data_IF_800918310263
#
_entry.id   IF_800918310263
#
_cell.length_a   1.000
_cell.length_b   1.000
_cell.length_c   1.000
_cell.angle_alpha   90.00
_cell.angle_beta   90.00
_cell.angle_gamma   90.00
#
_symmetry.space_group_name_H-M   'P 1'
#
loop_
_entity.id
_entity.type
_entity.pdbx_description
1 polymer ?
#
# COMPACT_ATOMS: atom_id res chain seq x y z
N UNK A 1 16.48 21.35 -30.81
CA UNK A 1 16.35 19.94 -31.33
C UNK A 1 17.06 19.01 -30.57
N UNK A 2 16.77 17.57 -30.88
CA UNK A 2 17.40 16.59 -30.24
C UNK A 2 18.60 15.89 -31.25
N UNK A 3 19.50 15.32 -30.55
CA UNK A 3 20.88 15.01 -31.76
C UNK A 3 21.08 13.66 -30.77
N UNK A 4 20.47 12.93 -29.67
CA UNK A 4 21.28 11.87 -29.02
C UNK A 4 20.25 11.20 -27.95
N UNK A 5 20.48 10.25 -27.67
CA UNK A 5 19.42 9.72 -26.41
C UNK A 5 20.97 8.15 -25.69
N UNK A 6 20.75 8.24 -24.69
CA UNK A 6 21.67 7.04 -23.68
C UNK A 6 20.98 7.14 -22.44
N UNK A 7 20.99 5.28 -22.05
CA UNK A 7 21.19 4.77 -23.55
C UNK A 7 20.19 4.17 -24.13
N UNK A 8 19.93 3.39 -24.85
CA UNK A 8 19.11 3.50 -26.28
C UNK A 8 18.39 2.11 -25.98
N UNK A 9 18.21 1.47 -25.04
CA UNK A 9 17.39 0.36 -24.52
C UNK A 9 17.03 0.10 -23.27
N UNK A 10 16.23 -0.23 -23.06
CA UNK A 10 15.95 -0.80 -21.08
C UNK A 10 15.37 -1.42 -21.25
N UNK A 11 14.52 -2.12 -19.58
CA UNK A 11 13.70 -2.98 -19.74
C UNK A 11 12.60 -2.51 -19.50
N UNK A 12 11.12 -2.94 -19.88
CA UNK A 12 9.99 -3.01 -19.74
C UNK A 12 9.09 -2.38 -18.40
N UNK A 13 9.91 -2.74 -17.31
CA UNK A 13 9.03 -1.98 -16.31
C UNK A 13 9.34 -0.63 -15.89
N UNK A 14 10.04 0.16 -16.36
CA UNK A 14 10.28 1.27 -16.46
C UNK A 14 11.47 1.65 -15.75
N UNK A 15 11.39 2.73 -14.81
CA UNK A 15 12.50 3.32 -13.96
C UNK A 15 13.88 4.00 -14.20
N UNK A 16 14.14 3.58 -15.75
CA UNK A 16 15.49 3.81 -16.50
C UNK A 16 15.26 4.99 -16.64
N UNK A 17 16.69 5.49 -15.59
CA UNK A 17 17.67 6.91 -16.28
C UNK A 17 17.43 7.38 -17.78
N UNK A 18 16.72 7.90 -18.56
CA UNK A 18 17.18 7.88 -20.04
C UNK A 18 17.95 9.56 -20.08
N UNK A 19 19.51 9.57 -20.71
CA UNK A 19 19.55 11.03 -20.92
C UNK A 19 19.35 11.41 -22.24
N UNK A 20 18.71 12.46 -22.92
CA UNK A 20 18.83 13.09 -24.25
C UNK A 20 19.55 14.46 -24.52
N UNK A 21 20.36 14.72 -25.43
CA UNK A 21 20.89 15.36 -25.38
C UNK A 21 20.63 16.03 -26.91
N UNK A 22 20.62 17.36 -27.04
CA UNK A 22 19.85 18.74 -27.80
C UNK A 22 20.33 19.97 -27.78
N UNK A 23 19.56 20.71 -28.36
CA UNK A 23 20.20 22.39 -27.58
C UNK A 23 18.21 22.93 -27.98
N UNK A 24 18.23 23.97 -26.70
CA UNK A 24 16.52 24.97 -27.04
C UNK A 24 16.19 23.73 -26.09
N UNK A 25 16.22 22.94 -25.36
CA UNK A 25 15.04 22.57 -24.19
C UNK A 25 14.63 23.60 -23.08
N UNK A 26 15.72 24.74 -23.03
CA UNK A 26 15.29 25.19 -22.15
C UNK A 26 15.93 24.95 -20.36
N UNK A 27 15.56 25.49 -19.44
CA UNK A 27 15.54 25.23 -17.90
C UNK A 27 14.63 25.08 -17.22
N UNK A 28 13.27 24.88 -17.52
CA UNK A 28 12.38 24.17 -17.32
C UNK A 28 11.16 23.11 -17.62
N UNK A 29 11.38 22.13 -16.75
CA UNK A 29 10.44 20.78 -17.16
C UNK A 29 9.51 20.87 -17.61
N UNK A 30 8.52 21.84 -16.74
CA UNK A 30 6.87 22.03 -17.20
C UNK A 30 6.76 22.49 -18.42
N UNK A 31 8.11 23.48 -19.29
CA UNK A 31 7.78 23.56 -20.42
C UNK A 31 8.17 22.56 -21.83
N UNK A 32 8.69 21.23 -21.28
CA UNK A 32 8.89 20.11 -21.77
C UNK A 32 7.83 18.84 -21.21
N UNK A 33 7.93 18.11 -22.60
CA UNK A 33 7.36 16.84 -22.31
C UNK A 33 8.19 15.93 -23.17
N UNK A 34 8.61 14.56 -22.72
CA UNK A 34 9.14 13.93 -23.25
C UNK A 34 8.46 12.70 -23.57
N UNK A 35 8.21 12.27 -24.78
CA UNK A 35 7.73 9.90 -24.98
C UNK A 35 8.83 9.44 -25.64
N UNK A 36 8.54 8.48 -25.16
CA UNK A 36 9.01 7.61 -26.13
C UNK A 36 7.61 6.37 -26.70
N UNK A 37 7.35 6.55 -27.81
CA UNK A 37 6.22 5.89 -28.54
C UNK A 37 5.04 6.54 -27.78
N UNK A 38 4.04 5.91 -27.22
CA UNK A 38 3.10 6.48 -26.07
C UNK A 38 3.25 6.79 -24.69
N UNK A 39 4.40 6.28 -23.88
CA UNK A 39 4.88 6.64 -22.80
C UNK A 39 5.30 7.74 -22.32
N UNK A 40 5.15 8.21 -21.62
CA UNK A 40 5.61 9.47 -20.96
C UNK A 40 6.99 8.87 -20.09
N UNK A 41 8.01 10.35 -20.58
CA UNK A 41 9.18 10.18 -19.62
C UNK A 41 9.10 10.91 -18.84
N UNK A 42 9.29 10.86 -17.32
CA UNK A 42 9.37 11.59 -16.49
C UNK A 42 10.26 12.46 -15.71
N UNK A 43 10.56 13.88 -16.91
CA UNK A 43 11.93 14.87 -16.68
C UNK A 43 11.89 14.72 -15.22
N UNK A 44 13.67 14.32 -14.89
CA UNK A 44 13.90 14.28 -13.19
C UNK A 44 14.91 15.66 -13.70
N UNK A 45 15.89 16.12 -14.66
CA UNK A 45 16.46 17.62 -14.94
C UNK A 45 16.33 18.01 -16.13
N UNK A 46 16.75 19.03 -16.56
CA UNK A 46 16.61 19.33 -17.71
C UNK A 46 17.93 20.70 -17.63
N UNK A 47 18.57 21.15 -18.57
CA UNK A 47 19.08 22.52 -19.06
C UNK A 47 18.95 22.75 -20.66
N UNK A 48 19.44 23.68 -21.40
CA UNK A 48 19.28 23.75 -22.23
C UNK A 48 19.99 22.46 -23.66
N UNK A 49 20.45 21.80 -22.84
CA UNK A 49 21.27 20.96 -23.97
C UNK A 49 21.22 19.67 -23.20
N UNK A 50 20.57 19.36 -22.52
CA UNK A 50 20.07 17.97 -21.88
C UNK A 50 19.06 17.95 -21.05
N UNK A 51 18.31 16.78 -21.16
CA UNK A 51 17.46 16.62 -20.54
C UNK A 51 17.54 14.80 -20.11
N UNK A 52 17.11 14.74 -18.74
CA UNK A 52 17.22 13.61 -18.26
C UNK A 52 15.77 13.43 -17.52
N UNK A 53 15.47 11.87 -17.56
CA UNK A 53 13.97 11.77 -17.80
C UNK A 53 14.03 10.03 -17.24
N UNK A 54 12.75 9.57 -16.15
CA UNK A 54 12.88 7.89 -15.98
C UNK A 54 11.60 7.89 -16.99
N UNK A 55 11.98 6.38 -17.60
CA UNK A 55 10.80 5.35 -18.02
C UNK A 55 9.52 5.17 -17.60
N UNK A 56 8.27 5.70 -18.12
CA UNK A 56 7.31 4.42 -17.53
C UNK A 56 7.31 3.04 -17.80
N UNK A 57 6.73 2.29 -17.36
CA UNK A 57 6.19 1.05 -17.38
C UNK A 57 5.27 0.47 -18.61
N UNK A 58 5.74 -0.40 -19.53
CA UNK A 58 4.92 -0.44 -20.79
C UNK A 58 5.12 -1.95 -21.28
N UNK A 59 4.22 -2.02 -21.27
CA UNK A 59 3.85 -3.71 -22.26
C UNK A 59 4.37 -3.79 -23.72
N UNK A 60 4.47 -3.04 -24.38
CA UNK A 60 5.31 -3.02 -25.46
C UNK A 60 7.05 -3.33 -25.57
N UNK A 61 7.35 -3.75 -26.44
CA UNK A 61 8.55 -4.36 -26.95
C UNK A 61 8.93 -4.07 -28.29
N UNK A 62 9.90 -3.78 -28.53
CA UNK A 62 11.10 -3.35 -29.45
C UNK A 62 10.95 -1.80 -29.53
N UNK A 63 11.53 -1.20 -30.97
CA UNK A 63 12.19 0.17 -30.98
C UNK A 63 10.79 0.91 -30.92
N UNK A 64 10.87 2.32 -30.39
CA UNK A 64 9.71 3.70 -30.07
C UNK A 64 10.93 4.76 -30.57
N UNK A 65 10.18 5.29 -30.93
CA UNK A 65 10.77 6.63 -31.26
C UNK A 65 10.66 7.59 -30.04
N UNK A 66 11.56 8.76 -29.97
CA UNK A 66 12.12 9.32 -28.73
C UNK A 66 11.64 11.14 -29.29
N UNK A 67 10.42 11.36 -28.66
CA UNK A 67 10.39 12.73 -28.87
C UNK A 67 10.16 13.76 -27.84
N UNK A 68 10.15 15.05 -27.77
CA UNK A 68 10.67 16.27 -26.87
C UNK A 68 9.73 16.81 -27.54
N UNK A 69 8.65 17.60 -26.82
CA UNK A 69 7.78 18.65 -27.10
C UNK A 69 7.88 19.57 -26.05
N UNK A 70 8.12 20.84 -26.94
CA UNK A 70 7.95 22.15 -25.79
C UNK A 70 6.53 22.24 -26.12
N UNK A 71 6.22 22.27 -24.45
CA UNK A 71 5.02 22.45 -24.12
C UNK A 71 4.90 24.18 -23.45
N UNK A 72 4.68 25.27 -24.07
CA UNK A 72 4.69 26.35 -23.78
C UNK A 72 3.57 27.47 -23.76
N UNK A 73 2.94 26.96 -22.63
CA UNK A 73 1.70 27.11 -22.14
C UNK A 73 1.19 28.97 -22.29
N UNK A 74 1.73 29.99 -22.90
CA UNK A 74 1.66 30.80 -24.07
C UNK A 74 1.90 31.21 -25.06
N UNK A 75 2.31 29.58 -25.45
CA UNK A 75 2.34 29.19 -27.09
C UNK A 75 0.72 28.62 -27.48
N UNK A 76 -0.39 29.67 -28.06
CA UNK A 76 -1.49 29.63 -29.02
C UNK A 76 -0.78 28.82 -30.35
N UNK A 77 -0.64 27.32 -30.44
CA UNK A 77 -0.20 27.33 -32.31
C UNK A 77 1.02 25.88 -31.79
N UNK A 78 0.76 25.07 -32.89
CA UNK A 78 1.54 23.95 -32.78
C UNK A 78 3.05 24.09 -32.14
N UNK A 79 2.96 23.08 -30.92
CA UNK A 79 3.89 22.87 -30.30
C UNK A 79 4.85 22.23 -31.08
N UNK A 80 6.03 23.07 -30.64
CA UNK A 80 7.45 22.76 -31.51
C UNK A 80 7.79 20.96 -31.44
N UNK A 81 7.83 20.04 -32.33
CA UNK A 81 8.32 18.61 -31.48
C UNK A 81 9.73 18.49 -31.83
N UNK A 82 11.13 17.69 -31.56
CA UNK A 82 12.11 17.37 -32.28
C UNK A 82 12.02 15.65 -31.94
N UNK A 83 12.11 14.69 -32.80
CA UNK A 83 12.20 13.50 -32.47
C UNK A 83 13.97 13.02 -32.44
N UNK A 84 14.52 12.26 -31.87
CA UNK A 84 15.54 11.58 -31.80
C UNK A 84 15.89 11.02 -32.56
N UNK A 85 17.04 11.20 -33.69
CA UNK A 85 17.37 10.30 -34.45
C UNK A 85 17.55 8.69 -34.48
N UNK A 86 17.52 8.36 -33.12
CA UNK A 86 17.77 7.03 -32.62
C UNK A 86 16.93 6.83 -31.97
N UNK A 87 16.12 5.53 -32.52
CA UNK A 87 15.19 5.18 -31.49
C UNK A 87 15.59 4.28 -30.29
N UNK A 88 14.30 4.66 -29.01
CA UNK A 88 14.87 3.34 -28.18
C UNK A 88 14.38 2.23 -27.48
N UNK A 89 14.71 1.59 -27.41
CA UNK A 89 14.34 0.12 -27.47
C UNK A 89 13.86 -0.83 -26.40
N UNK A 90 12.85 -0.89 -26.10
CA UNK A 90 12.62 -2.20 -25.50
C UNK A 90 12.84 -3.31 -25.00
N UNK A 91 13.26 -3.88 -24.81
CA UNK A 91 14.13 -4.98 -24.49
C UNK A 91 12.85 -6.40 -24.29
N UNK A 92 12.73 -7.36 -25.69
CA UNK A 92 11.65 -7.89 -25.57
C UNK A 92 11.98 -9.42 -23.92
N UNK A 93 12.93 -9.65 -24.16
CA UNK A 93 13.18 -10.06 -22.80
C UNK A 93 13.40 -10.14 -21.32
N UNK A 94 13.31 -8.55 -21.70
CA UNK A 94 12.66 -8.14 -19.99
C UNK A 94 11.85 -9.05 -19.00
N UNK A 95 12.21 -9.25 -17.78
CA UNK A 95 11.76 -9.97 -16.55
C UNK A 95 10.20 -9.42 -16.47
N UNK A 96 9.69 -10.24 -16.09
CA UNK A 96 8.40 -10.02 -15.67
C UNK A 96 7.74 -10.51 -14.72
N UNK A 97 6.87 -9.80 -13.45
CA UNK A 97 6.06 -10.48 -12.12
C UNK A 97 4.73 -10.11 -12.64
N UNK A 98 4.03 -11.33 -12.60
CA UNK A 98 2.54 -11.60 -12.59
C UNK A 98 2.11 -11.80 -11.29
N UNK A 99 2.63 -12.55 -10.80
CA UNK A 99 2.04 -13.22 -9.11
C UNK A 99 3.25 -13.10 -7.97
N UNK A 100 2.34 -12.95 -7.30
CA UNK A 100 3.41 -13.09 -5.47
C UNK A 100 2.72 -13.67 -4.72
N UNK A 101 2.71 -15.14 -3.91
CA UNK A 101 2.31 -15.93 -2.96
C UNK A 101 2.94 -15.95 -1.78
N UNK A 102 2.39 -15.66 -0.97
CA UNK A 102 1.65 -15.06 -0.47
C UNK A 102 1.55 -13.32 -0.96
N UNK A 103 0.41 -13.00 -1.45
CA UNK A 103 0.14 -11.35 -1.63
C UNK A 103 0.54 -10.65 -0.55
N UNK A 104 0.31 -11.03 0.80
CA UNK A 104 0.62 -10.11 2.39
C UNK A 104 1.22 -11.19 3.05
N UNK A 105 1.69 -10.64 3.69
CA UNK A 105 2.66 -10.86 5.08
C UNK A 105 2.84 -9.40 6.34
N UNK A 106 3.64 -10.25 7.47
CA UNK A 106 3.94 -9.07 8.62
C UNK A 106 5.06 -8.34 8.36
N UNK A 107 4.72 -7.27 8.95
CA UNK A 107 5.30 -5.58 9.03
C UNK A 107 6.66 -6.40 9.62
N UNK A 108 6.42 -7.19 10.21
CA UNK A 108 8.05 -7.95 11.13
C UNK A 108 8.91 -8.44 9.96
N UNK A 109 8.49 -8.75 8.54
CA UNK A 109 9.68 -9.73 7.68
C UNK A 109 9.39 -10.74 8.21
N UNK A 110 10.08 -11.31 7.39
CA UNK A 110 10.39 -13.15 7.37
C UNK A 110 8.97 -13.92 6.75
N UNK A 111 8.28 -13.51 6.00
CA UNK A 111 7.38 -13.67 4.96
C UNK A 111 8.41 -14.50 4.27
N UNK A 112 8.34 -15.99 3.43
CA UNK A 112 8.82 -16.51 2.43
C UNK A 112 7.52 -16.53 1.16
N UNK A 113 7.90 -15.93 0.45
CA UNK A 113 7.76 -15.36 -0.67
C UNK A 113 7.89 -16.39 -2.58
N UNK A 114 6.87 -16.85 -2.96
CA UNK A 114 6.97 -17.22 -4.32
C UNK A 114 6.70 -16.28 -5.27
N UNK A 115 7.61 -15.82 -5.93
CA UNK A 115 6.98 -14.45 -7.11
C UNK A 115 7.03 -15.17 -8.57
N UNK A 116 6.10 -15.29 -9.37
CA UNK A 116 5.61 -16.09 -10.37
C UNK A 116 5.76 -15.10 -11.84
N UNK A 117 6.49 -15.49 -13.12
CA UNK A 117 6.68 -14.57 -14.64
C UNK A 117 7.11 -15.00 -14.85
N UNK A 118 8.34 -14.53 -15.29
CA UNK A 118 9.32 -14.73 -16.52
C UNK A 118 10.35 -13.68 -16.69
N UNK A 119 11.99 -14.88 -16.68
CA UNK A 119 13.01 -13.60 -16.68
C UNK A 119 13.54 -14.09 -15.36
N UNK A 120 13.22 -14.63 -14.39
CA UNK A 120 13.34 -14.37 -13.29
C UNK A 120 14.75 -14.88 -12.48
N UNK A 121 15.73 -15.36 -12.95
CA UNK A 121 17.10 -15.26 -12.46
C UNK A 121 17.46 -14.97 -11.54
N UNK A 122 18.48 -15.77 -10.94
CA UNK A 122 19.02 -14.79 -9.48
C UNK A 122 20.22 -13.38 -9.50
N UNK A 123 19.64 -12.55 -11.13
CA UNK A 123 20.80 -11.63 -10.97
C UNK A 123 19.85 -10.70 -10.91
N UNK A 124 18.88 -10.96 -10.40
CA UNK A 124 17.30 -9.97 -10.16
C UNK A 124 18.14 -9.51 -8.66
N UNK A 125 17.28 -7.89 -8.47
CA UNK A 125 17.24 -7.73 -7.24
C UNK A 125 15.91 -7.14 -6.95
N UNK A 126 15.42 -8.25 -6.02
CA UNK A 126 14.01 -7.95 -5.30
C UNK A 126 13.96 -6.97 -4.88
N UNK A 127 13.28 -6.04 -4.66
CA UNK A 127 12.66 -5.27 -3.56
C UNK A 127 10.88 -4.51 -3.46
N UNK A 128 10.28 -4.50 -1.96
CA UNK A 128 8.97 -4.46 -1.81
C UNK A 128 9.25 -3.04 -0.97
N UNK A 129 8.60 -2.12 -1.99
CA UNK A 129 8.52 -0.44 -1.58
C UNK A 129 10.02 -0.22 -1.09
N UNK A 130 11.16 -0.40 -1.46
CA UNK A 130 12.15 -0.29 -1.10
C UNK A 130 13.17 -1.34 0.03
N UNK A 131 12.27 -2.27 0.92
CA UNK A 131 13.05 -3.36 1.53
C UNK A 131 12.82 -4.19 0.41
N UNK A 132 14.88 -4.80 0.39
CA UNK A 132 15.27 -6.05 -0.09
C UNK A 132 14.42 -7.24 0.58
N UNK A 133 13.95 -7.79 -0.70
CA UNK A 133 13.57 -9.63 -0.13
C UNK A 133 14.70 -10.27 -0.81
N UNK A 134 15.31 -10.81 0.73
CA UNK A 134 16.84 -11.58 0.25
C UNK A 134 16.22 -13.35 -0.22
N UNK A 135 16.91 -13.38 -1.34
CA UNK A 135 17.23 -14.79 -2.41
C UNK A 135 17.39 -15.55 -1.50
N UNK A 136 16.46 -16.82 -1.64
CA UNK A 136 16.94 -18.42 -1.23
C UNK A 136 17.25 -19.11 -2.17
N UNK A 137 18.40 -20.38 -1.44
CA UNK A 137 19.26 -20.82 -2.49
C UNK A 137 18.64 -21.64 -3.09
N UNK A 138 17.19 -21.64 -3.54
CA UNK A 138 16.63 -22.30 -4.14
C UNK A 138 16.43 -21.55 -5.51
N UNK A 139 17.36 -20.64 -5.44
CA UNK A 139 17.08 -19.61 -7.06
C UNK A 139 17.79 -19.40 -7.97
N UNK A 140 17.08 -20.10 -9.21
CA UNK A 140 17.56 -20.39 -10.61
C UNK A 140 18.55 -19.42 -10.78
N UNK A 141 19.67 -19.98 -11.89
CA UNK A 141 20.80 -18.84 -12.19
C UNK A 141 19.83 -18.64 -13.51
N UNK A 142 19.04 -19.62 -14.86
CA UNK A 142 18.65 -19.20 -15.46
C UNK A 142 17.69 -18.47 -16.06
N UNK A 143 18.16 -17.37 -16.80
CA UNK A 143 16.72 -16.81 -17.29
C UNK A 143 15.55 -17.06 -17.68
N UNK A 144 15.34 -17.90 -18.11
CA UNK A 144 14.18 -19.39 -18.28
C UNK A 144 13.30 -19.01 -17.14
N UNK A 145 13.53 -19.12 -15.90
CA UNK A 145 13.43 -19.24 -14.69
C UNK A 145 11.74 -18.34 -14.64
N UNK A 146 10.97 -19.31 -14.39
CA UNK A 146 9.37 -18.41 -13.97
C UNK A 146 8.83 -17.84 -12.71
N UNK A 147 10.16 -18.72 -11.82
CA UNK A 147 9.81 -18.49 -10.44
C UNK A 147 11.17 -18.03 -9.64
N UNK A 148 11.11 -16.92 -8.48
CA UNK A 148 11.66 -16.00 -7.66
C UNK A 148 10.76 -16.77 -5.79
N UNK A 149 12.22 -16.90 -5.36
CA UNK A 149 11.99 -17.41 -4.10
C UNK A 149 12.51 -16.35 -3.02
N UNK A 150 12.43 -15.88 -2.74
CA UNK A 150 12.64 -14.79 -1.69
C UNK A 150 12.22 -14.34 -0.33
N UNK A 151 12.71 -13.95 0.66
CA UNK A 151 12.60 -13.37 1.67
C UNK A 151 12.05 -12.15 2.44
N UNK A 152 10.98 -11.77 2.71
CA UNK A 152 10.78 -10.06 3.19
C UNK A 152 11.72 -9.75 4.07
N UNK A 153 12.04 -8.33 4.06
CA UNK A 153 12.49 -7.43 5.03
C UNK A 153 11.63 -7.16 5.78
N UNK A 154 11.98 -6.90 7.15
CA UNK A 154 10.92 -6.32 8.27
C UNK A 154 10.48 -4.54 7.58
N UNK A 155 9.37 -3.99 7.39
CA UNK A 155 8.66 -3.10 6.63
C UNK A 155 7.79 -2.22 7.47
N UNK A 156 7.63 -1.54 7.92
CA UNK A 156 6.88 -0.55 9.03
C UNK A 156 6.22 0.12 8.12
N UNK A 157 5.27 0.22 6.86
CA UNK A 157 4.24 0.87 6.21
C UNK A 157 3.66 0.14 5.22
N UNK A 158 2.18 0.69 5.12
CA UNK A 158 1.24 0.76 4.43
C UNK A 158 0.34 0.21 4.44
N UNK A 159 -0.69 0.20 4.80
CA UNK A 159 -2.38 -0.32 4.52
C UNK A 159 -2.38 -0.64 2.91
N UNK A 160 -1.94 0.32 1.91
CA UNK A 160 -2.31 -0.16 0.84
C UNK A 160 -1.47 -1.19 0.14
N UNK A 161 -1.59 -2.56 -0.88
CA UNK A 161 -0.44 -3.17 -1.68
C UNK A 161 0.39 -1.80 -2.31
N UNK A 162 1.77 -2.57 -2.68
CA UNK A 162 2.36 -2.01 -2.83
C UNK A 162 2.63 -2.81 -4.69
N UNK A 163 3.55 -2.38 -5.52
CA UNK A 163 4.45 -3.12 -6.51
C UNK A 163 5.73 -3.53 -5.79
N UNK A 164 5.91 -4.62 -6.42
CA UNK A 164 6.79 -5.64 -6.51
C UNK A 164 7.88 -5.32 -7.25
N UNK A 165 8.95 -4.88 -7.04
CA UNK A 165 10.05 -4.52 -7.59
C UNK A 165 10.93 -5.19 -7.99
N UNK A 166 11.54 -5.35 -9.51
CA UNK A 166 12.89 -6.19 -9.80
C UNK A 166 13.61 -6.02 -10.62
N UNK A 167 14.80 -5.19 -9.94
CA UNK A 167 15.91 -4.45 -10.62
C UNK A 167 16.63 -5.40 -11.69
N UNK A 168 16.88 -5.07 -13.10
CA UNK A 168 17.46 -5.70 -13.95
C UNK A 168 18.85 -5.16 -14.14
N UNK A 169 20.01 -5.54 -13.67
CA UNK A 169 21.27 -5.31 -13.46
C UNK A 169 21.82 -4.87 -15.04
N UNK A 170 21.62 -5.88 -16.44
CA UNK A 170 22.11 -5.29 -17.36
C UNK A 170 21.75 -3.68 -18.06
N UNK A 171 20.29 -3.25 -17.46
CA UNK A 171 19.62 -2.81 -18.43
C UNK A 171 18.98 -1.19 -17.65
N UNK A 172 19.47 -1.23 -16.37
CA UNK A 172 19.73 -0.56 -15.64
C UNK A 172 17.88 0.50 -14.98
N UNK A 173 16.64 -0.31 -15.48
CA UNK A 173 15.78 -0.50 -15.27
C UNK A 173 14.84 -1.48 -14.18
N UNK A 174 13.30 -1.53 -13.90
CA UNK A 174 13.16 -2.75 -13.23
C UNK A 174 12.18 -3.49 -14.62
N UNK A 175 11.99 -5.15 -14.18
CA UNK A 175 11.12 -5.76 -15.07
C UNK A 175 9.23 -5.25 -14.88
N UNK A 176 8.83 -5.61 -15.99
CA UNK A 176 7.46 -4.99 -15.75
C UNK A 176 6.76 -6.16 -14.60
N UNK A 177 6.03 -5.17 -13.92
CA UNK A 177 5.10 -5.67 -12.76
C UNK A 177 3.53 -5.24 -13.03
N UNK A 178 3.03 -6.69 -12.80
CA UNK A 178 1.51 -6.33 -12.35
C UNK A 178 0.89 -7.05 -11.25
N UNK A 179 1.84 -7.47 -10.51
CA UNK A 179 1.93 -8.31 -9.00
C UNK A 179 2.22 -7.27 -7.77
N UNK A 180 1.16 -7.22 -6.76
CA UNK A 180 1.37 -6.50 -5.22
C UNK A 180 1.72 -7.34 -4.02
N UNK A 181 2.51 -6.53 -3.29
CA UNK A 181 2.30 -6.81 -1.87
C UNK A 181 1.88 -6.25 -0.91
N UNK A 182 1.44 -6.74 0.24
CA UNK A 182 0.66 -5.77 1.47
C UNK A 182 1.75 -6.65 2.22
N UNK A 183 2.42 -5.23 3.52
CA UNK A 183 2.91 -5.78 4.40
C UNK A 183 1.52 -5.47 5.42
N UNK A 184 1.13 -6.35 6.22
CA UNK A 184 0.15 -6.44 7.22
C UNK A 184 -0.24 -6.97 8.39
N UNK A 185 -0.11 -6.35 9.91
CA UNK A 185 -0.48 -6.88 11.00
C UNK A 185 -1.77 -8.03 10.88
N UNK A 186 -1.85 -9.00 11.19
CA UNK A 186 -3.06 -9.09 11.85
C UNK A 186 -3.04 -9.82 13.32
N UNK A 187 -4.23 -9.23 13.92
CA UNK A 187 -4.47 -10.16 15.33
C UNK A 187 -3.99 -11.18 15.68
N UNK A 188 -4.27 -12.20 14.85
CA UNK A 188 -4.55 -13.54 15.28
C UNK A 188 -3.30 -14.23 14.42
N UNK A 189 -2.16 -13.59 14.51
CA UNK A 189 -0.57 -13.67 14.15
C UNK A 189 0.15 -13.66 14.70
N UNK A 190 1.32 -14.79 15.25
CA UNK A 190 1.98 -14.24 16.50
C UNK A 190 2.90 -13.51 16.08
N UNK A 191 3.40 -13.20 14.70
CA UNK A 191 4.28 -12.38 14.42
C UNK A 191 4.07 -10.73 14.72
N UNK A 192 2.78 -10.71 14.69
CA UNK A 192 2.66 -8.80 15.20
C UNK A 192 2.80 -8.62 16.44
N UNK A 193 2.94 -9.78 17.35
CA UNK A 193 3.33 -9.91 18.98
C UNK A 193 4.28 -10.17 19.82
N UNK A 194 5.34 -9.55 18.11
CA UNK A 194 6.93 -10.22 18.65
C UNK A 194 7.25 -11.72 18.76
N UNK A 195 6.48 -12.68 18.26
CA UNK A 195 7.11 -14.21 17.67
C UNK A 195 6.27 -14.39 18.75
N UNK A 196 5.54 -14.44 19.86
CA UNK A 196 4.37 -14.57 20.68
C UNK A 196 2.91 -15.00 20.27
N UNK A 197 2.03 -15.72 21.10
CA UNK A 197 0.95 -16.20 21.00
C UNK A 197 0.07 -15.23 20.91
N UNK A 198 -0.68 -14.34 20.06
CA UNK A 198 -1.50 -13.50 20.32
C UNK A 198 -2.61 -13.19 22.23
N UNK A 199 -2.29 -11.99 22.16
CA UNK A 199 -3.11 -12.08 24.07
C UNK A 199 -4.12 -12.98 24.27
N UNK A 200 -4.37 -13.53 25.55
CA UNK A 200 -5.01 -14.81 26.07
C UNK A 200 -6.01 -13.56 26.55
N UNK A 201 -6.91 -14.65 27.65
CA UNK A 201 -7.94 -13.94 28.64
C UNK A 201 -7.47 -12.98 29.81
N UNK A 202 -7.58 -12.27 30.21
CA UNK A 202 -7.18 -11.45 31.15
C UNK A 202 -5.95 -10.67 30.70
N UNK A 203 -4.76 -10.35 29.57
CA UNK A 203 -4.16 -10.43 28.93
C UNK A 203 -4.10 -8.84 28.60
N UNK A 204 -3.46 -8.02 28.88
CA UNK A 204 -3.47 -6.72 28.16
C UNK A 204 -2.70 -7.06 26.35
N UNK A 205 -3.44 -6.03 24.94
CA UNK A 205 -2.62 -5.82 24.26
C UNK A 205 -1.91 -4.09 24.03
N UNK A 206 -1.26 -4.08 23.25
CA UNK A 206 -0.90 -2.70 22.49
C UNK A 206 -0.62 -2.51 21.35
N UNK A 207 -0.81 -1.59 21.12
CA UNK A 207 -0.88 -1.63 19.27
C UNK A 207 -0.04 -0.75 19.42
N UNK A 208 1.18 -0.47 18.75
CA UNK A 208 2.76 0.32 19.39
C UNK A 208 2.44 1.59 18.00
N UNK A 209 2.49 2.42 18.23
CA UNK A 209 3.37 4.00 17.50
C UNK A 209 3.97 3.32 15.98
N UNK A 210 3.19 3.31 14.96
CA UNK A 210 3.37 2.92 13.85
C UNK A 210 2.98 1.20 13.18
N UNK A 211 2.90 1.08 14.50
CA UNK A 211 2.28 -0.21 14.02
C UNK A 211 0.58 -0.37 13.86
N UNK A 212 0.09 -0.77 12.24
CA UNK A 212 -1.23 -1.22 11.43
C UNK A 212 -1.52 -2.32 12.07
N UNK A 213 -2.50 -2.66 12.79
CA UNK A 213 -3.52 -4.35 13.51
C UNK A 213 -4.65 -4.60 12.83
N UNK A 214 -5.07 -5.17 11.93
CA UNK A 214 -6.30 -5.94 11.25
C UNK A 214 -6.18 -6.66 12.54
N UNK A 215 -7.85 -6.42 12.88
CA UNK A 215 -8.40 -7.55 14.21
C UNK A 215 -9.51 -8.35 13.11
N UNK A 216 -8.54 -9.42 12.86
CA UNK A 216 -9.14 -10.50 11.95
C UNK A 216 -9.70 -11.53 12.71
N UNK A 217 -9.85 -11.78 14.08
CA UNK A 217 -10.50 -12.89 14.93
C UNK A 217 -10.72 -11.81 16.13
N UNK A 218 -12.28 -12.53 16.77
CA UNK A 218 -12.63 -12.37 18.11
C UNK A 218 -11.64 -12.13 19.32
N UNK A 219 -11.35 -11.06 19.42
CA UNK A 219 -9.87 -11.66 20.92
C UNK A 219 -10.85 -12.27 21.68
N UNK A 220 -10.11 -12.72 23.16
CA UNK A 220 -10.67 -13.01 24.58
C UNK A 220 -10.72 -11.72 24.99
N UNK A 221 -11.60 -11.81 26.04
CA UNK A 221 -11.67 -10.78 27.65
C UNK A 221 -10.48 -10.48 27.74
N UNK A 222 -10.11 -9.03 27.25
CA UNK A 222 -8.68 -8.71 27.72
C UNK A 222 -8.86 -7.66 28.53
N UNK A 223 -7.78 -7.41 29.76
CA UNK A 223 -7.78 -6.63 30.59
C UNK A 223 -7.36 -5.18 29.72
N UNK A 224 -6.84 -5.27 29.48
CA UNK A 224 -5.91 -3.25 28.65
C UNK A 224 -6.04 -4.02 26.87
N UNK A 225 -6.75 -2.78 26.69
CA UNK A 225 -6.13 -2.48 24.76
C UNK A 225 -5.70 -0.92 25.04
N UNK A 226 -4.26 -1.02 24.46
CA UNK A 226 -3.54 0.55 24.38
C UNK A 226 -3.34 0.53 23.15
N UNK A 227 -4.05 1.22 21.86
CA UNK A 227 -3.83 1.88 20.81
C UNK A 227 -3.29 2.87 20.37
N UNK A 228 -1.53 3.23 20.52
CA UNK A 228 -1.16 3.73 19.95
C UNK A 228 -0.59 3.97 18.81
N UNK A 229 -0.88 3.04 17.87
CA UNK A 229 -0.90 2.99 15.89
C UNK A 229 -2.28 2.90 15.61
N UNK A 230 -2.41 1.78 14.53
CA UNK A 230 -3.78 1.46 14.16
C UNK A 230 -4.21 0.49 14.39
N UNK A 231 -5.63 0.24 15.17
CA UNK A 231 -6.56 -1.08 15.22
C UNK A 231 -7.45 -0.57 14.47
N UNK A 232 -7.61 -1.46 13.38
CA UNK A 232 -8.63 -1.79 12.24
C UNK A 232 -9.22 -3.27 12.36
N UNK A 233 -10.45 -2.84 12.01
CA UNK A 233 -11.72 -4.20 12.44
C UNK A 233 -11.92 -4.29 10.61
N UNK A 234 -11.55 -5.72 10.27
CA UNK A 234 -12.09 -6.30 9.40
C UNK A 234 -13.50 -6.74 9.15
N UNK A 235 -13.94 -6.03 8.37
CA UNK A 235 -15.35 -6.19 7.83
C UNK A 235 -15.98 -7.58 7.20
N UNK A 236 -15.86 -8.67 7.46
CA UNK A 236 -15.41 -10.02 7.22
C UNK A 236 -16.80 -10.46 8.11
N UNK A 237 -16.87 -10.30 9.54
CA UNK A 237 -17.51 -11.10 10.98
C UNK A 237 -18.04 -9.89 11.68
N UNK A 238 -19.10 -10.69 12.47
CA UNK A 238 -19.62 -9.57 13.71
C UNK A 238 -18.21 -9.87 14.71
N UNK A 239 -18.30 -8.45 14.59
CA UNK A 239 -16.66 -8.30 15.69
C UNK A 239 -17.16 -8.33 17.23
N UNK A 240 -16.97 -8.89 17.99
CA UNK A 240 -16.79 -8.62 19.48
C UNK A 240 -15.31 -8.64 20.32
N UNK A 241 -15.63 -7.42 20.41
CA UNK A 241 -14.11 -6.24 21.11
C UNK A 241 -14.52 -6.60 22.80
N UNK A 242 -13.74 -7.34 23.14
CA UNK A 242 -13.80 -7.33 24.77
C UNK A 242 -12.81 -6.92 25.83
N UNK A 243 -13.31 -6.09 26.57
CA UNK A 243 -11.45 -5.45 27.59
C UNK A 243 -12.44 -4.94 28.92
N UNK A 244 -11.50 -5.01 29.79
CA UNK A 244 -12.32 -3.88 31.43
C UNK A 244 -12.11 -2.51 30.47
N UNK A 245 -10.62 -2.20 30.12
CA UNK A 245 -10.33 -0.75 29.71
C UNK A 245 -10.03 -1.10 28.05
N UNK A 246 -10.28 0.13 27.21
CA UNK A 246 -9.73 0.39 26.32
C UNK A 246 -9.26 1.76 25.69
N UNK A 247 -8.25 2.19 25.54
CA UNK A 247 -6.97 3.55 25.29
C UNK A 247 -7.17 3.48 23.97
N UNK A 248 -7.43 4.51 23.21
CA UNK A 248 -6.83 5.38 21.77
C UNK A 248 -5.83 6.30 22.44
N UNK A 249 -4.98 6.11 22.52
CA UNK A 249 -3.86 7.17 23.04
C UNK A 249 -2.68 7.07 22.11
N UNK A 250 -2.95 8.92 21.64
CA UNK A 250 -2.27 9.23 19.76
C UNK A 250 -2.54 8.12 18.97
N UNK A 251 -3.13 7.04 19.08
CA UNK A 251 -3.61 6.19 17.68
C UNK A 251 -5.07 6.05 17.12
N UNK A 252 -5.30 5.24 16.49
CA UNK A 252 -6.33 5.21 15.83
C UNK A 252 -7.63 4.32 15.78
N UNK A 253 -8.56 3.92 16.51
CA UNK A 253 -9.62 2.53 16.18
C UNK A 253 -10.24 2.97 15.27
N UNK A 254 -10.43 1.79 14.13
CA UNK A 254 -11.82 2.02 12.90
C UNK A 254 -12.29 0.84 12.69
N UNK A 255 -13.43 1.16 12.91
CA UNK A 255 -14.73 0.05 12.45
C UNK A 255 -15.34 0.79 11.08
N UNK A 256 -15.08 0.97 9.88
CA UNK A 256 -15.68 1.11 8.49
C UNK A 256 -15.14 2.45 8.28
N UNK A 257 -15.72 3.21 7.50
CA UNK A 257 -15.08 4.58 6.96
C UNK A 257 -16.49 5.30 5.70
N UNK A 258 -15.98 6.39 5.74
CA UNK A 258 -17.71 6.96 5.27
C UNK A 258 -18.14 6.46 3.65
N UNK A 259 -16.79 5.98 3.10
CA UNK A 259 -16.34 5.55 1.75
C UNK A 259 -17.08 4.19 1.70
N UNK A 260 -16.64 2.98 2.99
CA UNK A 260 -17.09 2.00 3.46
C UNK A 260 -17.75 1.68 4.55
N UNK A 261 -18.45 1.96 4.76
CA UNK A 261 -19.38 1.57 6.38
C UNK A 261 -19.19 0.28 6.03
N UNK A 262 -19.11 -0.31 7.82
CA UNK A 262 -18.73 -1.47 8.06
C UNK A 262 -20.53 -1.80 8.05
N UNK A 263 -20.39 -3.41 7.66
CA UNK A 263 -21.75 -3.53 7.09
C UNK A 263 -22.24 -5.06 8.15
N UNK A 264 -21.28 -5.49 9.03
CA UNK A 264 -21.25 -6.80 10.08
C UNK A 264 -21.91 -5.75 11.74
N UNK A 265 -22.34 -6.59 12.38
CA UNK A 265 -22.43 -6.59 13.70
C UNK A 265 -21.00 -6.06 14.21
N UNK A 266 -20.52 -4.71 15.19
CA UNK A 266 -19.69 -4.10 16.12
C UNK A 266 -20.64 -4.39 17.64
N UNK A 267 -19.30 -5.14 18.10
CA UNK A 267 -20.16 -5.37 19.44
C UNK A 267 -18.42 -4.83 20.49
N UNK A 268 -18.81 -4.19 21.10
CA UNK A 268 -17.63 -3.42 22.90
C UNK A 268 -18.18 -3.11 23.27
N UNK A 269 -17.84 -4.85 24.25
CA UNK A 269 -18.12 -4.97 25.51
C UNK A 269 -17.09 -4.77 26.38
N UNK A 270 -17.48 -3.68 27.19
CA UNK A 270 -16.19 -3.51 28.47
C UNK A 270 -16.75 -4.34 29.57
N UNK A 271 -15.82 -4.48 30.60
CA UNK A 271 -16.25 -5.29 31.65
C UNK A 271 -15.76 -4.45 32.84
N UNK A 272 -16.15 -4.66 34.29
CA UNK A 272 -15.89 -4.04 35.40
C UNK A 272 -16.70 -3.90 36.30
N UNK A 273 -16.66 -3.87 37.62
CA UNK A 273 -17.57 -3.80 38.82
C UNK A 273 -16.78 -2.84 39.76
N UNK A 274 -17.71 -2.26 41.37
CA UNK A 274 -17.59 -1.41 42.21
C UNK A 274 -16.32 -1.73 42.26
N UNK A 275 -15.55 -2.64 42.72
CA UNK A 275 -14.21 -3.16 42.84
C UNK A 275 -12.88 -2.78 41.73
N UNK A 276 -13.87 -2.45 40.52
CA UNK A 276 -12.11 -2.30 39.26
C UNK A 276 -11.69 -1.28 39.49
N UNK A 277 -10.28 -1.20 39.54
CA UNK A 277 -9.18 -0.15 39.67
C UNK A 277 -9.61 1.12 38.76
N UNK A 278 -9.93 1.92 39.53
CA UNK A 278 -9.82 3.44 38.52
C UNK A 278 -8.71 3.75 38.08
N UNK A 279 -8.84 3.83 36.13
CA UNK A 279 -7.57 4.61 35.75
C UNK A 279 -7.91 6.20 36.10
N UNK A 280 -6.21 6.74 36.28
CA UNK A 280 -6.58 8.19 36.72
C UNK A 280 -7.20 8.85 35.47
N UNK A 281 -8.09 9.60 35.84
CA UNK A 281 -9.32 10.60 35.03
C UNK A 281 -10.28 9.66 33.86
N UNK A 282 -10.30 8.37 34.07
CA UNK A 282 -11.04 7.99 33.00
C UNK A 282 -12.15 6.81 33.79
N UNK A 283 -11.82 6.67 35.21
CA UNK A 283 -12.63 5.37 35.61
C UNK A 283 -11.96 3.88 35.63
N UNK A 284 -13.38 2.83 36.27
CA UNK A 284 -12.83 1.48 36.35
C UNK A 284 -13.17 0.93 35.09
N UNK A 285 -14.05 1.70 34.56
CA UNK A 285 -14.36 0.90 33.09
C UNK A 285 -14.83 1.57 31.75
N UNK A 286 -14.06 1.74 30.74
CA UNK A 286 -14.04 2.58 29.55
C UNK A 286 -13.60 2.67 28.75
N UNK A 287 -13.89 3.33 27.90
CA UNK A 287 -13.27 3.18 26.37
C UNK A 287 -12.72 4.50 26.06
N UNK A 288 -11.34 4.80 26.11
CA UNK A 288 -11.04 6.32 25.88
C UNK A 288 -10.13 6.50 25.30
N UNK A 289 -9.90 7.94 24.52
CA UNK A 289 -9.87 8.04 23.72
C UNK A 289 -8.68 9.99 23.97
N UNK A 290 -7.38 9.68 24.01
CA UNK A 290 -6.28 10.65 24.30
C UNK A 290 -5.74 11.37 22.91
N UNK A 291 -5.92 12.10 22.64
CA UNK A 291 -4.81 12.69 21.21
C UNK A 291 -4.90 11.75 20.39
N UNK A 292 -6.15 11.07 20.01
CA UNK A 292 -6.22 9.88 19.10
C UNK A 292 -7.57 9.87 18.46
N UNK A 293 -7.77 8.78 17.29
CA UNK A 293 -9.30 9.02 16.75
C UNK A 293 -9.74 7.90 17.42
N UNK A 294 -11.23 7.73 17.33
CA UNK A 294 -12.18 6.78 17.21
C UNK A 294 -13.07 6.68 16.25
N UNK A 295 -12.79 6.00 15.15
CA UNK A 295 -13.97 6.02 13.93
C UNK A 295 -14.41 5.01 14.01
N UNK A 296 -15.80 4.87 13.92
CA UNK A 296 -17.13 3.77 14.20
C UNK A 296 -17.78 4.62 12.86
N UNK A 297 -18.05 3.91 11.76
CA UNK A 297 -19.01 4.15 10.59
C UNK A 297 -19.63 3.03 10.51
N UNK A 298 -21.40 2.35 10.48
CA UNK A 298 -21.95 1.66 10.06
C UNK A 298 -22.31 1.96 8.95
N UNK A 299 -23.57 1.38 8.40
CA UNK A 299 -24.24 1.13 7.64
C UNK A 299 -25.20 2.31 7.59
N UNK A 300 -25.52 3.40 6.68
CA UNK A 300 -26.46 4.49 6.95
C UNK A 300 -27.87 3.57 7.15
N UNK A 301 -28.51 4.54 8.34
CA UNK A 301 -29.98 3.61 9.40
C UNK A 301 -30.66 4.68 8.24
N UNK A 302 -31.63 4.06 7.13
CA UNK A 302 -32.87 4.79 6.68
C UNK A 302 -34.27 5.10 7.66
N UNK A 303 -34.13 4.50 8.66
CA UNK A 303 -35.18 5.15 9.97
C UNK A 303 -34.28 5.69 10.87
N UNK A 304 -34.17 6.87 11.41
CA UNK A 304 -33.43 6.89 12.30
C UNK A 304 -33.84 7.91 13.74
N UNK A 305 -35.53 7.66 13.06
CA UNK A 305 -36.66 8.34 13.70
C UNK A 305 -37.87 8.22 13.46
N UNK A 306 -38.79 7.61 13.87
CA UNK A 306 -40.27 7.20 13.51
C UNK A 306 -41.66 8.33 14.48
N UNK A 307 -41.76 8.59 13.48
CA UNK A 307 -43.09 9.15 14.12
C UNK A 307 -44.46 8.60 14.40
N UNK A 308 -45.01 8.42 16.01
CA UNK A 308 -46.25 7.72 16.44
C UNK A 308 -47.26 8.31 15.58
N UNK A 309 -48.13 7.58 14.56
CA UNK A 309 -48.97 7.82 13.67
C UNK A 309 -50.46 8.11 14.86
N UNK A 310 -50.26 7.91 15.57
CA UNK A 310 -51.42 7.98 16.96
C UNK A 310 -50.69 7.52 18.53
N UNK A 311 -51.79 8.28 19.69
CA UNK A 311 -51.21 7.70 20.89
C UNK A 311 -51.38 6.26 21.49
N UNK A 312 -50.23 5.82 22.27
CA UNK A 312 -50.67 4.49 22.65
C UNK A 312 -51.18 4.61 23.78
N UNK A 313 -52.57 3.66 23.79
CA UNK A 313 -53.37 3.49 25.79
C UNK A 313 -52.16 2.71 26.72
N UNK A 314 -52.47 3.31 27.87
CA UNK A 314 -51.83 2.57 29.08
C UNK A 314 -51.64 1.31 28.92
N UNK A 315 -50.40 0.19 29.21
CA UNK A 315 -50.44 -0.93 28.77
C UNK A 315 -50.42 -1.49 27.72
N UNK A 316 -50.61 -0.79 26.54
CA UNK A 316 -50.32 -1.55 24.88
C UNK A 316 -49.14 -2.13 24.87
N UNK A 317 -48.74 -3.08 24.32
CA UNK A 317 -47.98 -4.09 24.29
C UNK A 317 -47.33 -3.86 22.64
N UNK A 318 -47.84 -2.72 21.82
CA UNK A 318 -47.58 -2.67 20.48
C UNK A 318 -47.80 -1.20 19.89
N UNK A 319 -46.88 -0.79 19.59
CA UNK A 319 -46.89 0.87 19.12
C UNK A 319 -47.28 1.14 17.02
N UNK A 320 -48.11 2.12 17.11
CA UNK A 320 -48.29 2.25 15.40
C UNK A 320 -47.46 3.12 14.94
N UNK A 321 -46.44 3.30 14.12
CA UNK A 321 -45.36 3.79 13.45
C UNK A 321 -45.57 4.12 12.51
#
# INVERSE_FOLDING_TARGET
SVTGIAPTSGARGGEQALTITGTGFGTSAANNRVMLGTEACTITSITDTQIVCTTAQTSQSGAVAVTVTAVDSRMVGTAAAATSPTQYTYDANSPTITSVTPNRGSTAGGTSLTIGGSGLSSSLTVTIDGQTCSQTSAQAAATTATMYYCTTAAHRTLLMPVPVKAAVPSNGGIAHVTATYQYIDLWSRWTTWGYKAPPRLGESAVVSEGQVVVLDVNPPRLELIVVMGHLRVQDTFDVVLQATYIMVNCGRLTMGTPAAPFTHKATIRLFGDRLTPEIPIHGAKVLAVRDGALDIHGAPRTAVQTTLTSNAAAGAGTITV
#
